data_IF_465111269429
#
_entry.id   IF_465111269429
#
_cell.length_a   1.000
_cell.length_b   1.000
_cell.length_c   1.000
_cell.angle_alpha   90.00
_cell.angle_beta   90.00
_cell.angle_gamma   90.00
#
_symmetry.space_group_name_H-M   'P 1'
#
loop_
_entity.id
_entity.type
_entity.pdbx_description
1 polymer ?
#
# COMPACT_ATOMS: atom_id res chain seq x y z
N UNK A 1 18.57 -18.00 -21.71
CA UNK A 1 18.86 -17.02 -20.75
C UNK A 1 18.27 -17.76 -18.96
N UNK A 2 19.22 -18.41 -18.53
CA UNK A 2 19.15 -18.71 -17.21
C UNK A 2 18.49 -18.44 -15.99
N UNK A 3 17.28 -17.57 -15.58
CA UNK A 3 16.25 -17.38 -15.49
C UNK A 3 16.72 -17.80 -13.51
N UNK A 4 18.07 -16.97 -13.01
CA UNK A 4 18.64 -17.24 -11.66
C UNK A 4 16.88 -16.85 -10.45
N UNK A 5 16.53 -17.89 -10.17
CA UNK A 5 15.67 -17.57 -9.28
C UNK A 5 16.50 -17.15 -8.06
N UNK A 6 16.11 -16.15 -7.62
CA UNK A 6 16.34 -15.81 -6.30
C UNK A 6 16.25 -15.96 -5.15
N UNK A 7 17.21 -16.62 -4.43
CA UNK A 7 17.11 -17.73 -3.41
C UNK A 7 16.06 -16.42 -2.51
N UNK A 8 14.76 -16.79 -1.30
CA UNK A 8 13.82 -16.10 -1.16
C UNK A 8 14.49 -15.63 0.48
N UNK A 9 15.76 -15.44 0.29
CA UNK A 9 16.11 -14.56 1.72
C UNK A 9 16.46 -13.02 1.88
N UNK A 10 16.08 -12.41 0.16
CA UNK A 10 16.05 -11.14 0.41
C UNK A 10 14.40 -10.42 0.34
N UNK A 11 13.49 -11.55 0.40
CA UNK A 11 11.86 -11.28 0.60
C UNK A 11 11.95 -10.34 1.99
N UNK A 12 12.01 -9.01 2.45
CA UNK A 12 11.80 -8.64 3.60
C UNK A 12 10.25 -9.01 3.99
N UNK A 13 10.03 -9.35 5.17
CA UNK A 13 8.77 -10.01 5.48
C UNK A 13 7.45 -9.16 4.84
N UNK A 14 6.77 -10.12 4.51
CA UNK A 14 5.25 -9.83 3.84
C UNK A 14 4.58 -9.47 4.44
N UNK A 15 3.70 -8.13 4.21
CA UNK A 15 2.79 -7.79 4.67
C UNK A 15 1.29 -8.78 5.26
N UNK A 16 1.33 -9.14 6.21
CA UNK A 16 1.37 -7.99 7.48
C UNK A 16 2.21 -8.97 8.23
N UNK A 17 3.30 -8.08 8.77
CA UNK A 17 4.47 -8.67 8.80
C UNK A 17 4.81 -9.53 10.31
N UNK A 18 3.59 -9.84 10.93
CA UNK A 18 3.42 -10.75 12.05
C UNK A 18 2.48 -11.70 11.39
N UNK A 19 1.61 -12.57 10.52
CA UNK A 19 0.72 -13.09 10.03
C UNK A 19 1.34 -14.16 9.45
N UNK A 20 0.91 -15.34 9.89
CA UNK A 20 0.71 -16.89 9.11
C UNK A 20 -0.30 -17.02 7.77
N UNK A 21 -0.68 -15.88 7.27
CA UNK A 21 -1.59 -15.61 6.18
C UNK A 21 -1.44 -17.11 5.28
N UNK A 22 -0.50 -17.69 5.22
CA UNK A 22 -0.01 -18.32 3.95
C UNK A 22 -0.34 -18.04 2.36
N UNK A 23 0.07 -16.49 2.61
CA UNK A 23 -0.29 -15.68 1.43
C UNK A 23 1.14 -16.24 0.51
N UNK A 24 1.45 -16.01 0.02
CA UNK A 24 2.48 -15.33 -1.08
C UNK A 24 2.15 -14.07 -2.04
N UNK A 25 3.57 -14.05 -2.70
CA UNK A 25 3.89 -12.84 -3.59
C UNK A 25 3.15 -12.85 -4.87
N UNK A 26 2.56 -14.12 -4.85
CA UNK A 26 1.80 -14.46 -6.49
C UNK A 26 0.32 -15.06 -5.89
N UNK A 27 -0.08 -15.13 -4.78
CA UNK A 27 -1.69 -15.73 -4.32
C UNK A 27 -1.41 -14.69 -3.11
N UNK A 28 -1.94 -13.54 -3.24
CA UNK A 28 -1.89 -12.51 -1.81
C UNK A 28 -3.82 -12.09 -2.22
N UNK A 29 -4.02 -12.11 -0.45
CA UNK A 29 -5.15 -12.09 0.26
C UNK A 29 -6.43 -13.19 0.11
N UNK A 30 -7.59 -13.32 0.58
CA UNK A 30 -8.28 -11.65 0.16
C UNK A 30 -7.82 -10.54 1.58
N UNK A 31 -8.41 -9.15 0.77
CA UNK A 31 -7.95 -8.46 1.83
C UNK A 31 -9.40 -7.11 1.32
N UNK A 32 -9.38 -6.67 2.46
CA UNK A 32 -10.52 -5.10 2.27
C UNK A 32 -9.63 -4.20 2.57
N UNK A 33 -9.89 -3.59 1.47
CA UNK A 33 -9.00 -2.06 2.05
C UNK A 33 -10.21 -0.99 2.50
N UNK A 34 -9.63 -0.61 3.87
CA UNK A 34 -10.57 0.13 4.64
C UNK A 34 -10.95 2.05 4.28
N UNK A 35 -12.16 2.32 3.63
CA UNK A 35 -12.53 3.86 3.68
C UNK A 35 -12.91 4.23 4.63
N UNK A 36 -12.52 5.39 4.78
CA UNK A 36 -13.16 7.01 6.20
C UNK A 36 -14.58 6.13 5.85
N UNK A 37 -14.68 6.30 7.40
CA UNK A 37 -16.30 5.91 7.72
C UNK A 37 -16.41 4.42 8.34
N UNK A 38 -15.85 3.69 6.83
CA UNK A 38 -15.71 2.45 7.58
C UNK A 38 -15.65 1.35 8.75
N UNK A 39 -16.69 0.74 9.27
CA UNK A 39 -16.16 0.22 10.44
C UNK A 39 -16.04 -1.32 10.22
N UNK A 40 -15.11 -2.33 10.44
CA UNK A 40 -14.63 -3.42 10.53
C UNK A 40 -14.87 -3.90 12.01
N UNK A 41 -15.27 -5.09 11.87
CA UNK A 41 -14.81 -6.45 13.51
C UNK A 41 -13.51 -6.59 13.69
N UNK A 42 -12.89 -6.08 14.81
CA UNK A 42 -11.79 -6.91 15.17
C UNK A 42 -11.66 -8.19 15.61
N UNK A 43 -10.85 -8.71 14.98
CA UNK A 43 -10.41 -10.70 15.44
C UNK A 43 -9.05 -10.35 15.54
N UNK A 44 -8.63 -11.55 16.42
CA UNK A 44 -7.00 -11.37 16.28
C UNK A 44 -6.17 -11.93 14.59
N UNK A 45 -7.45 -12.77 13.98
CA UNK A 45 -7.08 -13.08 12.74
C UNK A 45 -6.82 -11.67 11.87
N UNK A 46 -7.24 -10.64 11.96
CA UNK A 46 -7.68 -9.26 11.05
C UNK A 46 -6.64 -8.50 11.54
N UNK A 47 -6.40 -8.50 13.01
CA UNK A 47 -5.63 -7.57 13.60
C UNK A 47 -4.52 -7.06 13.03
N UNK A 48 -3.49 -8.06 12.51
CA UNK A 48 -1.85 -7.69 12.02
C UNK A 48 -2.35 -7.01 10.40
N UNK A 49 -3.62 -7.24 9.86
CA UNK A 49 -3.89 -6.42 8.86
C UNK A 49 -4.06 -4.76 9.26
N UNK A 50 -4.56 -4.49 10.35
CA UNK A 50 -5.41 -3.69 10.16
C UNK A 50 -5.01 -2.55 11.02
N UNK A 51 -3.59 -2.99 12.08
CA UNK A 51 -3.00 -2.27 13.35
C UNK A 51 -2.06 -1.51 12.83
N UNK A 52 -1.08 -1.65 11.77
CA UNK A 52 -0.55 -0.27 11.19
C UNK A 52 -1.54 0.59 11.00
N UNK A 53 -2.93 0.54 10.18
CA UNK A 53 -3.74 1.84 10.25
C UNK A 53 -4.03 2.52 11.41
N UNK A 54 -4.66 1.48 12.46
CA UNK A 54 -5.05 2.00 13.81
C UNK A 54 -3.84 2.59 14.59
N UNK A 55 -2.86 2.29 14.41
CA UNK A 55 -1.70 2.33 15.31
C UNK A 55 -0.75 3.69 14.67
N UNK A 56 0.08 3.15 13.30
CA UNK A 56 0.61 4.21 13.09
C UNK A 56 0.24 5.52 12.19
N UNK A 57 -0.97 4.70 11.26
CA UNK A 57 -1.48 6.23 10.87
C UNK A 57 -2.41 7.16 11.42
N UNK A 58 -3.22 6.43 12.28
CA UNK A 58 -4.25 7.12 13.24
C UNK A 58 -4.14 7.67 14.56
N UNK A 59 -2.75 7.36 15.10
CA UNK A 59 -2.26 7.29 16.28
C UNK A 59 -2.80 6.87 17.51
N UNK A 60 -3.70 5.98 17.01
CA UNK A 60 -4.37 5.32 18.10
C UNK A 60 -3.40 4.12 19.29
N UNK A 61 -3.79 4.00 20.52
CA UNK A 61 -3.02 2.98 21.38
C UNK A 61 -3.93 1.64 20.90
N UNK A 62 -3.21 0.52 20.44
CA UNK A 62 -4.15 -0.82 20.20
C UNK A 62 -3.25 -1.72 21.36
N UNK A 63 -3.88 -2.74 21.94
CA UNK A 63 -3.69 -3.68 23.35
C UNK A 63 -4.35 -4.80 23.44
N UNK A 64 -3.85 -5.57 22.71
CA UNK A 64 -4.66 -6.99 22.89
C UNK A 64 -4.27 -7.55 24.52
N UNK A 65 -5.27 -8.04 25.23
CA UNK A 65 -4.97 -8.70 26.22
C UNK A 65 -6.01 -10.44 26.35
N UNK A 66 -6.01 -11.18 27.40
CA UNK A 66 -6.63 -12.56 27.26
C UNK A 66 -8.14 -11.93 27.34
N UNK A 67 -8.63 -10.86 27.68
CA UNK A 67 -10.49 -11.16 27.53
C UNK A 67 -10.55 -10.47 26.62
N UNK A 68 -9.90 -9.60 26.03
CA UNK A 68 -10.56 -9.27 24.21
C UNK A 68 -9.37 -7.72 24.09
N UNK A 69 -9.82 -7.17 22.88
CA UNK A 69 -9.29 -5.90 22.18
C UNK A 69 -9.62 -4.88 22.98
N UNK A 70 -8.66 -3.98 23.39
CA UNK A 70 -8.75 -2.35 23.65
C UNK A 70 -7.94 -1.50 22.75
N UNK A 71 -8.75 -0.21 22.34
CA UNK A 71 -8.18 0.82 21.95
C UNK A 71 -8.29 2.34 22.71
N UNK A 72 -7.22 2.53 22.53
CA UNK A 72 -7.15 3.73 23.73
C UNK A 72 -7.61 4.00 25.15
N UNK A 73 -7.71 2.50 25.83
CA UNK A 73 -7.81 1.66 26.98
C UNK A 73 -9.49 1.56 26.81
N UNK A 74 -10.33 1.80 26.34
CA UNK A 74 -11.66 1.30 26.18
C UNK A 74 -11.87 -0.38 25.03
N UNK A 75 -12.31 -1.51 25.63
CA UNK A 75 -12.96 -2.72 25.23
C UNK A 75 -13.31 -2.48 24.19
N UNK A 76 -13.12 -3.01 22.93
CA UNK A 76 -13.75 -3.08 21.80
C UNK A 76 -13.64 -4.20 20.81
N UNK A 77 -14.97 -4.33 20.10
CA UNK A 77 -14.84 -5.71 19.18
C UNK A 77 -15.16 -4.87 17.42
N UNK A 78 -14.94 -3.27 17.48
CA UNK A 78 -15.22 -2.75 16.49
C UNK A 78 -14.32 -1.59 16.01
N UNK A 79 -13.72 -1.26 14.69
CA UNK A 79 -12.79 0.24 15.17
C UNK A 79 -13.51 0.92 13.30
N UNK A 80 -13.62 2.09 13.55
CA UNK A 80 -13.88 3.16 12.74
C UNK A 80 -12.70 3.27 12.08
N UNK A 81 -12.64 3.54 11.12
CA UNK A 81 -11.28 4.05 10.14
C UNK A 81 -11.32 5.96 9.74
N UNK A 82 -10.50 6.43 10.13
CA UNK A 82 -11.06 8.21 10.55
C UNK A 82 -9.82 9.03 8.63
N UNK A 83 -9.61 7.69 7.87
CA UNK A 83 -9.15 8.05 7.01
C UNK A 83 -9.47 7.00 5.86
N UNK A 84 -9.34 7.42 4.37
CA UNK A 84 -9.22 6.65 2.86
C UNK A 84 -7.87 6.07 3.24
N UNK A 85 -7.96 4.66 2.83
CA UNK A 85 -6.79 4.04 2.35
C UNK A 85 -6.20 3.03 0.90
N UNK A 86 -5.45 3.11 0.84
CA UNK A 86 -5.14 2.30 -0.67
C UNK A 86 -4.30 1.48 -0.82
N UNK A 87 -4.49 0.77 -1.54
CA UNK A 87 -3.72 -0.64 -1.93
C UNK A 87 -2.96 -0.53 -2.90
N UNK A 88 -1.68 -0.52 -3.31
CA UNK A 88 -0.49 0.16 -4.28
C UNK A 88 -0.04 -1.52 -4.87
N UNK A 89 -0.02 -1.85 -6.15
CA UNK A 89 0.63 -2.70 -6.64
C UNK A 89 1.69 -2.28 -7.67
N UNK A 90 2.99 -2.84 -7.65
CA UNK A 90 3.61 -2.48 -9.26
C UNK A 90 3.47 -3.45 -10.40
N UNK A 91 3.60 -3.01 -11.45
CA UNK A 91 3.04 -3.86 -12.48
C UNK A 91 4.56 -4.66 -12.61
N UNK A 92 5.52 -4.34 -12.07
CA UNK A 92 6.90 -5.26 -12.11
C UNK A 92 6.81 -6.50 -11.05
N UNK A 93 6.16 -6.96 -10.85
CA UNK A 93 6.39 -8.15 -9.56
C UNK A 93 7.15 -8.21 -8.66
N UNK A 94 8.02 -8.71 -9.92
CA UNK A 94 9.54 -8.94 -9.33
C UNK A 94 10.43 -8.12 -8.67
N UNK A 95 10.50 -6.86 -8.78
CA UNK A 95 11.49 -5.93 -8.81
C UNK A 95 10.61 -4.74 -7.48
N UNK A 96 9.52 -4.93 -7.39
CA UNK A 96 8.66 -3.94 -6.73
C UNK A 96 8.32 -4.33 -5.33
N UNK A 97 8.99 -3.47 -4.53
CA UNK A 97 8.56 -2.91 -2.93
C UNK A 97 7.02 -2.34 -3.31
N UNK A 98 5.76 -3.11 -3.37
CA UNK A 98 4.25 -2.67 -2.94
C UNK A 98 3.98 -2.60 -2.07
N UNK A 99 2.49 -2.47 -1.77
CA UNK A 99 1.77 -2.73 -0.74
C UNK A 99 1.48 -4.39 0.14
N UNK A 100 2.22 -5.37 -0.61
CA UNK A 100 2.31 -6.57 -0.45
C UNK A 100 3.49 -6.58 0.81
N UNK A 101 4.44 -5.22 0.82
CA UNK A 101 5.64 -5.76 1.48
C UNK A 101 5.23 -4.37 2.62
N UNK A 102 5.02 -3.25 2.48
CA UNK A 102 4.74 -2.18 3.19
C UNK A 102 2.99 -2.17 3.97
N UNK A 103 2.39 -2.72 3.24
CA UNK A 103 0.79 -2.53 3.43
C UNK A 103 0.03 -1.53 3.30
N UNK A 104 -1.07 -0.73 3.76
CA UNK A 104 -1.30 0.00 3.17
C UNK A 104 -0.95 1.95 3.54
N UNK A 105 -1.72 2.23 2.33
CA UNK A 105 -1.16 3.88 2.28
C UNK A 105 -2.31 4.53 2.88
N UNK A 106 -2.43 5.22 4.13
CA UNK A 106 -3.52 6.46 4.49
C UNK A 106 -3.38 7.88 3.09
N UNK A 107 -4.64 7.89 2.95
CA UNK A 107 -4.78 9.10 2.31
C UNK A 107 -4.09 10.58 2.55
N UNK A 108 -3.21 11.13 3.41
CA UNK A 108 -2.57 12.14 4.41
C UNK A 108 -1.40 11.67 3.70
N UNK A 109 -0.71 10.61 2.98
CA UNK A 109 0.69 10.24 2.68
C UNK A 109 0.65 10.14 1.04
N UNK A 110 -0.40 10.74 0.38
CA UNK A 110 -0.96 10.48 -1.35
C UNK A 110 -1.05 12.18 -1.23
N UNK A 111 0.25 12.58 -1.03
CA UNK A 111 0.72 14.09 -1.99
C UNK A 111 0.04 14.47 -3.19
N UNK A 112 -0.84 14.32 -3.47
CA UNK A 112 -1.92 15.16 -4.71
C UNK A 112 -2.11 14.15 -5.63
N UNK A 113 -3.40 14.28 -6.91
CA UNK A 113 -3.55 13.46 -7.96
C UNK A 113 -2.42 13.09 -8.80
N UNK A 114 -2.79 12.11 -9.33
CA UNK A 114 -1.06 11.64 -10.18
C UNK A 114 -0.99 13.08 -11.49
N UNK A 115 -0.76 13.73 -11.42
CA UNK A 115 -0.03 14.60 -12.10
C UNK A 115 1.42 14.74 -12.93
N UNK A 116 1.71 13.46 -12.23
CA UNK A 116 3.52 13.19 -12.65
C UNK A 116 3.44 12.02 -12.40
N UNK A 117 3.62 11.44 -13.83
CA UNK A 117 4.64 9.99 -14.33
C UNK A 117 5.83 10.74 -14.02
N UNK A 118 5.97 10.34 -12.42
CA UNK A 118 7.14 10.30 -12.10
C UNK A 118 8.25 8.99 -12.17
N UNK A 119 8.34 8.49 -13.28
CA UNK A 119 9.20 7.33 -14.41
C UNK A 119 8.85 7.02 -15.71
N UNK A 120 8.53 7.89 -16.64
CA UNK A 120 8.48 7.08 -17.96
C UNK A 120 9.78 6.72 -18.84
N UNK A 121 10.42 5.42 -18.33
CA UNK A 121 12.03 5.43 -19.03
C UNK A 121 11.41 4.99 -20.22
N UNK A 122 11.57 5.56 -21.24
CA UNK A 122 11.87 4.85 -22.44
C UNK A 122 12.67 3.80 -22.42
N UNK A 123 12.41 2.43 -23.02
CA UNK A 123 13.65 1.28 -22.47
C UNK A 123 15.11 1.79 -23.43
N UNK A 124 14.62 2.46 -24.52
CA UNK A 124 15.53 2.43 -25.74
C UNK A 124 16.92 3.68 -25.64
N UNK A 125 16.73 4.55 -24.76
CA UNK A 125 17.75 5.38 -25.44
C UNK A 125 18.40 6.07 -23.80
N UNK A 126 19.84 6.58 -24.31
CA UNK A 126 21.27 6.83 -23.67
C UNK A 126 21.28 7.68 -22.36
N UNK A 127 21.17 8.59 -21.01
CA UNK A 127 21.53 9.14 -20.75
C UNK A 127 21.88 10.65 -20.60
N UNK A 128 22.96 10.77 -21.67
CA UNK A 128 22.77 12.01 -22.23
C UNK A 128 21.99 13.20 -23.41
N UNK A 129 20.53 12.73 -23.27
CA UNK A 129 20.32 12.91 -25.02
C UNK A 129 18.50 12.98 -24.68
N UNK A 130 18.47 13.81 -23.79
CA UNK A 130 17.43 15.04 -23.63
C UNK A 130 15.89 14.15 -23.87
N UNK A 131 16.01 13.33 -22.46
CA UNK A 131 14.57 12.53 -21.84
C UNK A 131 13.34 13.41 -21.76
N UNK A 132 13.56 14.44 -22.38
CA UNK A 132 12.35 15.18 -21.95
C UNK A 132 11.03 15.69 -23.21
N UNK A 133 10.11 15.04 -23.12
CA UNK A 133 9.51 15.42 -24.43
C UNK A 133 8.45 16.29 -24.02
N UNK A 134 8.80 17.78 -24.36
CA UNK A 134 8.25 18.85 -24.23
C UNK A 134 6.77 18.99 -24.99
N UNK A 135 6.64 18.50 -26.37
CA UNK A 135 5.34 18.27 -26.68
C UNK A 135 4.66 17.85 -26.25
N UNK A 136 4.17 17.46 -25.20
CA UNK A 136 3.13 16.98 -24.28
C UNK A 136 2.38 17.24 -23.53
N UNK A 137 3.46 18.49 -22.94
CA UNK A 137 3.14 18.76 -21.55
C UNK A 137 2.57 19.94 -21.22
N UNK A 138 2.13 20.76 -22.50
CA UNK A 138 1.17 22.23 -22.60
C UNK A 138 0.55 21.96 -23.99
N UNK A 139 -0.34 20.80 -24.28
CA UNK A 139 -1.30 21.36 -25.14
C UNK A 139 -2.37 21.91 -24.14
N UNK A 140 -2.60 23.08 -24.21
CA UNK A 140 -4.08 23.91 -23.98
C UNK A 140 -5.17 23.69 -25.07
N UNK A 141 -5.94 22.99 -24.62
CA UNK A 141 -7.53 22.81 -25.28
C UNK A 141 -7.95 24.07 -25.09
N UNK A 142 -7.69 25.08 -26.59
CA UNK A 142 -8.54 26.06 -26.35
C UNK A 142 -8.98 25.96 -27.86
N UNK A 143 -10.05 25.79 -28.08
CA UNK A 143 -10.72 25.25 -29.64
C UNK A 143 -12.24 24.76 -29.46
N UNK A 144 -13.13 25.18 -28.47
CA UNK A 144 -14.31 25.43 -28.80
C UNK A 144 -15.10 26.36 -29.63
N UNK A 145 -14.81 26.75 -30.30
CA UNK A 145 -15.92 27.72 -30.88
C UNK A 145 -17.37 27.25 -31.54
#
# INVERSE_FOLDING_TARGET
SNIIIEPGEFSGQMYPLNLYTKWDRNNYGPIWIPAKGATIKLTEDNLPIYERCIVAYEGNKLEVKEDGIYINGEKTDSYTFNMDYYWMMGDNRDKSADSRYWGFVPEDHVVGKPIVVWLSLDKDRNWFDGKIRWNRIFKWVDGIK
#
